data_IF_016648947411
#
_entry.id   IF_016648947411
#
_cell.length_a   1.000
_cell.length_b   1.000
_cell.length_c   1.000
_cell.angle_alpha   90.00
_cell.angle_beta   90.00
_cell.angle_gamma   90.00
#
_symmetry.space_group_name_H-M   'P 1'
#
loop_
_entity.id
_entity.type
_entity.pdbx_description
1 polymer ?
#
# COMPACT_ATOMS: atom_id res chain seq x y z
N UNK A 1 20.49 -17.99 -67.79
CA UNK A 1 20.05 -18.76 -66.74
C UNK A 1 20.83 -19.56 -66.14
N UNK A 2 21.48 -19.67 -64.89
CA UNK A 2 21.97 -21.58 -64.38
C UNK A 2 23.39 -20.94 -63.87
N UNK A 3 22.90 -19.66 -62.62
CA UNK A 3 24.21 -19.85 -61.62
C UNK A 3 24.15 -20.93 -60.22
N UNK A 4 25.43 -21.46 -59.63
CA UNK A 4 26.28 -21.89 -59.43
C UNK A 4 25.84 -21.76 -57.94
N UNK A 5 25.40 -22.57 -57.06
CA UNK A 5 26.38 -22.89 -55.92
C UNK A 5 25.49 -23.99 -55.10
N UNK A 6 26.21 -25.07 -54.41
CA UNK A 6 25.67 -26.13 -53.35
C UNK A 6 26.04 -25.92 -52.05
N UNK A 7 24.88 -26.44 -51.35
CA UNK A 7 24.53 -26.43 -49.79
C UNK A 7 25.54 -27.56 -49.08
N UNK A 8 26.83 -26.42 -49.09
CA UNK A 8 27.42 -26.73 -47.63
C UNK A 8 26.93 -26.64 -46.74
N UNK A 9 26.03 -27.46 -45.90
CA UNK A 9 26.24 -27.81 -44.90
C UNK A 9 27.07 -27.60 -43.51
N UNK A 10 26.93 -26.41 -42.97
CA UNK A 10 28.70 -25.96 -42.14
C UNK A 10 27.63 -27.00 -40.55
N UNK A 11 28.51 -27.88 -40.38
CA UNK A 11 28.60 -29.17 -39.57
C UNK A 11 27.78 -28.24 -37.81
N UNK A 12 27.53 -29.11 -37.47
CA UNK A 12 26.55 -28.47 -36.21
C UNK A 12 27.96 -28.33 -35.10
N UNK A 13 27.86 -26.89 -34.34
CA UNK A 13 28.34 -27.04 -33.08
C UNK A 13 27.76 -27.74 -31.84
N UNK A 14 28.92 -28.60 -32.09
CA UNK A 14 28.23 -29.81 -30.43
C UNK A 14 27.90 -28.83 -29.48
N UNK A 15 26.73 -29.44 -28.75
CA UNK A 15 26.54 -28.30 -28.03
C UNK A 15 26.80 -28.64 -26.56
N UNK A 16 27.92 -29.67 -26.25
CA UNK A 16 28.73 -30.40 -25.64
C UNK A 16 30.35 -29.53 -25.30
N UNK A 17 30.29 -28.43 -26.73
CA UNK A 17 31.31 -27.64 -26.66
C UNK A 17 31.09 -25.96 -26.12
N UNK A 18 30.15 -26.05 -25.11
CA UNK A 18 29.74 -24.78 -24.07
C UNK A 18 30.77 -25.15 -23.45
N UNK A 19 32.18 -24.21 -22.89
CA UNK A 19 33.24 -24.07 -22.43
C UNK A 19 31.89 -23.30 -21.05
N UNK A 20 31.74 -24.12 -19.64
CA UNK A 20 31.04 -23.39 -18.68
C UNK A 20 30.34 -24.73 -18.24
N UNK A 21 29.78 -25.82 -18.70
CA UNK A 21 29.63 -27.44 -17.86
C UNK A 21 30.17 -27.61 -16.79
N UNK A 22 31.10 -27.05 -16.46
CA UNK A 22 31.59 -27.21 -14.68
C UNK A 22 30.52 -26.34 -14.05
N UNK A 23 30.05 -27.09 -13.32
CA UNK A 23 28.81 -26.33 -11.95
C UNK A 23 30.31 -26.31 -10.65
N UNK A 24 30.21 -24.86 -11.23
CA UNK A 24 31.64 -24.59 -9.66
C UNK A 24 30.73 -25.26 -8.37
N UNK A 25 31.18 -25.94 -7.27
CA UNK A 25 31.09 -26.19 -6.57
C UNK A 25 30.47 -25.31 -5.59
N UNK A 26 29.01 -25.28 -4.82
CA UNK A 26 28.49 -24.33 -4.36
C UNK A 26 29.06 -23.80 -3.20
N UNK A 27 29.29 -22.04 -3.50
CA UNK A 27 29.85 -20.93 -2.38
C UNK A 27 29.59 -21.54 -1.07
N UNK A 28 28.37 -22.10 -0.71
CA UNK A 28 27.65 -22.45 0.35
C UNK A 28 28.31 -23.22 1.06
N UNK A 29 28.63 -24.67 0.13
CA UNK A 29 29.48 -26.12 0.68
C UNK A 29 31.04 -26.35 0.71
N UNK A 30 31.45 -25.10 -0.02
CA UNK A 30 33.09 -24.34 -0.10
C UNK A 30 33.07 -24.18 1.16
N UNK A 31 32.44 -22.67 1.69
CA UNK A 31 32.91 -22.38 3.12
C UNK A 31 32.66 -23.13 4.20
N UNK A 32 31.93 -24.46 3.84
CA UNK A 32 31.75 -25.06 5.21
C UNK A 32 31.90 -26.42 5.26
N UNK A 33 33.02 -26.69 4.28
CA UNK A 33 33.85 -27.68 4.07
C UNK A 33 34.83 -28.02 4.92
N UNK A 34 35.35 -27.27 5.16
CA UNK A 34 36.68 -27.33 6.26
C UNK A 34 36.01 -27.34 7.86
N UNK A 35 34.76 -27.22 8.06
CA UNK A 35 33.91 -27.00 9.61
C UNK A 35 32.80 -28.14 9.56
N UNK A 36 32.73 -29.27 8.74
CA UNK A 36 32.05 -30.31 8.83
C UNK A 36 32.17 -30.89 10.32
N UNK A 37 33.22 -31.35 10.96
CA UNK A 37 33.95 -32.16 11.94
C UNK A 37 33.44 -31.20 13.21
N UNK A 38 33.63 -29.80 13.55
CA UNK A 38 33.16 -29.43 14.61
C UNK A 38 31.39 -28.69 14.43
N UNK A 39 30.81 -29.15 13.68
CA UNK A 39 29.17 -28.95 13.34
C UNK A 39 29.19 -30.26 13.95
N UNK A 40 29.37 -31.36 13.09
CA UNK A 40 29.04 -32.61 14.08
C UNK A 40 29.20 -32.63 15.52
N UNK A 41 30.20 -32.46 15.71
CA UNK A 41 30.64 -32.85 17.32
C UNK A 41 29.92 -31.85 18.06
N UNK A 42 29.19 -30.25 17.60
CA UNK A 42 28.42 -29.75 18.57
C UNK A 42 27.58 -29.74 18.37
N UNK A 43 26.72 -30.77 17.74
CA UNK A 43 25.42 -31.07 17.59
C UNK A 43 25.14 -32.46 18.64
N UNK A 44 26.49 -33.24 18.80
CA UNK A 44 26.53 -34.01 19.75
C UNK A 44 26.48 -33.60 21.24
N UNK A 45 27.04 -32.57 21.59
CA UNK A 45 27.29 -31.74 22.80
C UNK A 45 25.89 -30.99 23.21
N UNK A 46 25.07 -30.36 22.24
CA UNK A 46 23.89 -30.34 22.21
C UNK A 46 22.31 -31.58 22.43
N UNK A 47 23.17 -31.91 23.53
CA UNK A 47 21.67 -32.95 24.02
C UNK A 47 20.82 -32.51 25.61
N UNK A 48 21.51 -31.38 25.93
CA UNK A 48 20.62 -30.63 27.22
C UNK A 48 21.29 -30.79 28.70
N UNK A 49 22.63 -31.44 28.81
CA UNK A 49 23.53 -32.01 29.49
C UNK A 49 24.22 -30.62 30.13
N UNK A 50 24.18 -30.39 31.41
CA UNK A 50 24.76 -28.88 31.77
C UNK A 50 26.49 -29.57 31.71
N UNK A 51 27.20 -28.44 31.77
CA UNK A 51 28.36 -28.08 31.75
C UNK A 51 28.94 -28.61 32.98
N UNK A 52 29.54 -29.74 33.80
CA UNK A 52 29.95 -29.15 35.66
C UNK A 52 31.44 -28.94 35.98
N UNK A 53 32.18 -29.84 34.65
CA UNK A 53 33.51 -29.89 34.66
C UNK A 53 34.32 -28.14 34.17
N UNK A 54 35.73 -27.81 34.24
CA UNK A 54 36.26 -27.20 33.90
C UNK A 54 36.75 -27.41 32.21
N UNK A 55 36.83 -28.62 32.20
CA UNK A 55 37.54 -29.69 31.22
C UNK A 55 36.35 -29.55 30.14
N UNK A 56 35.28 -29.79 30.56
CA UNK A 56 33.86 -29.30 29.30
C UNK A 56 33.38 -28.57 28.80
N UNK A 57 34.08 -27.13 29.57
CA UNK A 57 34.03 -25.77 29.30
C UNK A 57 34.88 -25.84 28.51
N UNK A 58 36.24 -25.83 28.92
CA UNK A 58 37.26 -25.99 27.87
C UNK A 58 36.71 -26.20 26.33
N UNK A 59 36.22 -27.58 26.61
CA UNK A 59 36.18 -27.90 25.38
C UNK A 59 34.97 -27.52 24.84
N UNK A 60 33.98 -27.31 25.23
CA UNK A 60 32.56 -26.25 24.63
C UNK A 60 33.31 -24.62 24.08
N UNK A 61 34.06 -24.20 25.01
CA UNK A 61 35.03 -22.85 24.01
C UNK A 61 35.58 -23.19 22.78
N UNK A 62 36.37 -24.51 22.83
CA UNK A 62 37.08 -24.48 21.40
C UNK A 62 35.98 -24.58 20.24
N UNK A 63 34.83 -25.36 20.80
CA UNK A 63 33.45 -25.91 19.82
C UNK A 63 33.26 -24.79 19.37
N UNK A 64 32.78 -23.86 20.28
CA UNK A 64 32.15 -22.37 19.56
C UNK A 64 32.98 -21.73 19.42
N UNK A 65 34.03 -21.64 19.25
CA UNK A 65 35.05 -20.87 18.13
C UNK A 65 34.79 -21.47 17.03
N UNK A 66 34.93 -22.91 16.89
CA UNK A 66 34.48 -23.21 15.36
C UNK A 66 33.76 -22.94 14.96
N UNK A 67 32.80 -23.27 15.77
CA UNK A 67 31.34 -22.91 14.92
C UNK A 67 31.30 -21.16 14.46
N UNK A 68 31.69 -20.15 15.01
CA UNK A 68 31.99 -18.63 15.18
C UNK A 68 32.62 -18.67 13.60
N UNK A 69 33.98 -19.63 13.46
CA UNK A 69 34.38 -19.51 12.22
C UNK A 69 33.56 -20.11 10.84
N UNK A 70 33.35 -21.24 10.74
CA UNK A 70 31.96 -21.40 10.27
C UNK A 70 31.00 -20.83 9.58
N UNK A 71 29.94 -19.84 10.58
CA UNK A 71 29.48 -18.89 10.23
C UNK A 71 29.83 -17.78 9.26
N UNK A 72 31.21 -16.87 10.13
CA UNK A 72 31.80 -16.21 9.35
C UNK A 72 32.36 -16.57 7.97
N UNK A 73 32.62 -17.42 7.72
CA UNK A 73 33.10 -17.70 6.38
C UNK A 73 31.71 -18.66 5.54
N UNK A 74 30.18 -18.70 6.17
CA UNK A 74 28.97 -18.44 5.50
C UNK A 74 28.64 -17.32 4.67
N UNK A 75 28.94 -16.39 5.74
CA UNK A 75 28.40 -14.99 5.53
C UNK A 75 29.28 -14.24 4.69
N UNK A 76 30.28 -14.45 4.54
CA UNK A 76 31.58 -13.97 3.80
C UNK A 76 31.35 -14.47 2.35
N UNK A 77 31.09 -15.75 1.99
CA UNK A 77 30.84 -16.36 0.90
C UNK A 77 29.36 -16.08 0.65
N UNK A 78 28.30 -15.53 1.38
CA UNK A 78 26.90 -15.09 0.65
C UNK A 78 27.47 -13.70 0.28
N UNK A 79 27.63 -12.97 1.24
CA UNK A 79 28.19 -11.30 0.73
C UNK A 79 28.67 -11.40 -0.90
N UNK A 80 29.82 -12.45 -0.56
CA UNK A 80 30.40 -12.27 -1.95
C UNK A 80 29.63 -13.14 -3.49
N UNK A 81 28.73 -13.60 -2.92
CA UNK A 81 27.88 -14.34 -4.10
C UNK A 81 26.54 -13.27 -3.97
N UNK A 82 26.01 -12.22 -3.26
CA UNK A 82 25.01 -11.72 -3.28
C UNK A 82 25.47 -9.98 -3.69
N UNK A 83 26.62 -9.77 -3.38
CA UNK A 83 26.68 -8.24 -3.67
C UNK A 83 26.59 -7.81 -5.26
N UNK A 84 27.34 -9.01 -6.44
CA UNK A 84 27.19 -8.62 -8.08
C UNK A 84 25.42 -8.41 -8.22
N UNK A 85 25.13 -9.48 -7.82
CA UNK A 85 23.44 -9.38 -7.79
C UNK A 85 22.86 -8.06 -7.80
N UNK A 86 23.06 -7.91 -6.38
CA UNK A 86 22.21 -6.33 -5.42
C UNK A 86 22.85 -5.20 -6.73
N UNK A 87 24.82 -5.12 -6.68
CA UNK A 87 24.58 -4.64 -8.03
C UNK A 87 23.89 -4.16 -9.40
N UNK A 88 24.14 -5.07 -9.90
CA UNK A 88 23.45 -5.53 -11.38
C UNK A 88 21.59 -5.16 -11.03
N UNK A 89 20.88 -5.36 -9.53
CA UNK A 89 19.56 -4.96 -9.70
C UNK A 89 19.45 -3.44 -9.45
N UNK A 90 20.65 -2.75 -8.66
CA UNK A 90 20.58 -1.42 -8.58
C UNK A 90 20.81 -0.80 -10.04
N UNK A 91 21.81 -0.94 -10.60
CA UNK A 91 22.13 -0.88 -12.04
C UNK A 91 20.64 -0.23 -12.83
N UNK A 92 20.31 -1.82 -12.83
CA UNK A 92 19.02 -1.93 -13.65
C UNK A 92 18.03 -0.83 -12.90
N UNK A 93 17.83 -1.02 -11.87
CA UNK A 93 16.82 0.23 -11.29
C UNK A 93 16.95 1.55 -11.42
N UNK A 94 17.98 1.72 -11.50
CA UNK A 94 18.86 2.96 -12.06
C UNK A 94 18.74 3.72 -13.20
N UNK A 95 18.78 2.43 -13.99
CA UNK A 95 18.50 2.58 -15.91
C UNK A 95 16.86 3.17 -16.28
N UNK A 96 15.50 2.49 -15.29
CA UNK A 96 14.65 2.35 -15.81
C UNK A 96 14.58 3.65 -14.58
N UNK A 97 14.50 4.46 -13.52
CA UNK A 97 14.26 5.37 -13.19
C UNK A 97 14.40 6.66 -13.34
N UNK A 98 15.41 7.29 -14.27
CA UNK A 98 15.06 8.61 -15.03
C UNK A 98 13.43 8.28 -16.06
N UNK A 99 13.46 7.25 -16.72
CA UNK A 99 12.10 7.25 -17.52
C UNK A 99 11.31 7.02 -16.80
N UNK A 100 10.62 6.61 -15.81
CA UNK A 100 9.76 6.57 -14.81
C UNK A 100 9.13 7.52 -13.84
N UNK A 101 10.47 8.65 -13.88
CA UNK A 101 10.20 9.58 -13.13
C UNK A 101 9.25 10.64 -14.24
N UNK A 102 10.21 10.87 -15.44
CA UNK A 102 9.61 11.52 -16.51
C UNK A 102 8.11 11.11 -16.76
N UNK A 103 7.81 10.10 -17.09
CA UNK A 103 6.30 9.74 -17.48
C UNK A 103 5.18 10.51 -15.81
N UNK A 104 5.99 9.97 -15.21
CA UNK A 104 5.49 10.61 -13.49
C UNK A 104 5.23 12.02 -13.63
N UNK A 105 5.77 13.05 -14.60
CA UNK A 105 5.93 14.30 -14.16
C UNK A 105 5.25 14.70 -15.83
N UNK A 106 5.05 13.85 -16.79
CA UNK A 106 4.32 13.74 -17.84
C UNK A 106 2.66 14.07 -17.28
N UNK A 107 2.62 12.81 -16.79
CA UNK A 107 1.15 12.08 -16.19
C UNK A 107 0.74 13.21 -15.06
N UNK A 108 1.45 13.82 -14.22
CA UNK A 108 1.06 14.81 -13.00
C UNK A 108 1.32 16.27 -14.00
N UNK A 109 1.34 16.43 -15.01
CA UNK A 109 1.74 17.85 -15.86
C UNK A 109 0.21 17.78 -16.74
N UNK A 110 -0.16 16.23 -17.16
CA UNK A 110 -1.66 16.49 -17.44
C UNK A 110 -3.10 16.31 -16.78
N UNK A 111 -2.84 15.98 -15.90
CA UNK A 111 -3.76 15.66 -14.34
C UNK A 111 -3.71 17.02 -14.31
N UNK A 112 -2.43 17.79 -13.93
CA UNK A 112 -2.87 19.65 -13.72
C UNK A 112 -3.65 20.35 -14.54
N UNK A 113 -3.56 20.35 -15.97
CA UNK A 113 -4.33 21.24 -16.89
C UNK A 113 -5.10 20.77 -16.72
N UNK A 114 -5.97 19.42 -16.77
CA UNK A 114 -7.32 19.05 -16.78
C UNK A 114 -7.81 19.23 -15.21
N UNK A 115 -7.23 19.32 -14.28
CA UNK A 115 -7.72 19.71 -13.41
C UNK A 115 -9.21 20.48 -12.96
N UNK A 116 -8.60 22.49 -13.19
CA UNK A 116 -9.61 22.95 -12.94
C UNK A 116 -11.09 23.14 -13.89
N UNK A 117 -10.48 22.86 -14.84
CA UNK A 117 -11.72 22.40 -15.89
C UNK A 117 -12.57 20.93 -15.69
N UNK A 118 -12.05 19.96 -14.71
CA UNK A 118 -12.87 18.59 -14.10
C UNK A 118 -13.59 19.09 -13.61
N UNK A 119 -13.56 20.11 -12.48
CA UNK A 119 -13.52 20.35 -11.12
C UNK A 119 -14.75 21.67 -12.02
N UNK A 120 -14.71 22.78 -12.87
CA UNK A 120 -15.52 23.26 -13.28
C UNK A 120 -16.77 22.52 -13.58
N UNK A 121 -16.52 21.73 -14.66
CA UNK A 121 -17.45 20.78 -15.27
C UNK A 121 -17.93 19.99 -14.39
N UNK A 122 -17.22 19.43 -13.11
CA UNK A 122 -18.40 18.97 -12.22
C UNK A 122 -19.24 19.79 -11.57
N UNK A 123 -19.40 21.16 -11.14
CA UNK A 123 -20.01 21.95 -10.61
C UNK A 123 -20.90 22.20 -11.77
N UNK A 124 -21.04 22.77 -12.76
CA UNK A 124 -22.03 22.40 -14.11
C UNK A 124 -22.99 21.70 -14.10
N UNK A 125 -22.42 20.03 -14.03
CA UNK A 125 -23.32 19.08 -13.92
C UNK A 125 -23.76 18.85 -12.41
N UNK A 126 -23.42 18.83 -11.92
CA UNK A 126 -24.21 18.95 -10.07
C UNK A 126 -25.11 20.37 -10.55
N UNK A 127 -25.13 21.78 -10.80
CA UNK A 127 -25.81 22.92 -10.78
C UNK A 127 -27.27 22.25 -11.47
N UNK A 128 -26.75 21.73 -13.02
CA UNK A 128 -27.51 21.17 -13.88
C UNK A 128 -28.52 19.86 -13.35
N UNK A 129 -28.13 18.99 -13.04
CA UNK A 129 -28.57 17.65 -11.64
C UNK A 129 -29.67 18.67 -10.75
N UNK A 130 -29.13 19.26 -9.91
CA UNK A 130 -29.84 20.26 -9.09
C UNK A 130 -31.32 20.69 -9.62
N UNK A 131 -30.83 21.12 -11.31
CA UNK A 131 -32.17 22.39 -11.91
C UNK A 131 -32.90 20.82 -12.11
N UNK A 132 -32.69 19.70 -12.84
CA UNK A 132 -33.37 18.93 -13.37
C UNK A 132 -33.95 18.04 -12.35
N UNK A 133 -33.58 17.99 -11.04
CA UNK A 133 -34.27 17.30 -10.26
C UNK A 133 -35.37 17.91 -9.83
N UNK A 134 -35.07 19.84 -9.23
CA UNK A 134 -36.17 19.88 -9.19
C UNK A 134 -37.17 20.36 -9.83
N UNK A 135 -36.87 20.43 -11.25
CA UNK A 135 -37.58 20.56 -12.04
C UNK A 135 -38.54 19.38 -11.75
N UNK A 136 -38.29 18.09 -12.01
CA UNK A 136 -38.77 16.69 -12.01
C UNK A 136 -39.82 16.64 -10.89
N UNK A 137 -39.24 17.25 -9.34
CA UNK A 137 -39.99 17.28 -8.54
C UNK A 137 -40.77 18.37 -8.52
N UNK A 138 -41.16 19.58 -9.15
CA UNK A 138 -42.31 20.38 -9.39
C UNK A 138 -43.36 19.75 -10.31
N UNK A 139 -42.57 19.15 -11.49
CA UNK A 139 -43.63 17.83 -12.44
C UNK A 139 -44.26 17.30 -11.72
N UNK A 140 -43.93 16.38 -10.73
CA UNK A 140 -44.03 15.17 -10.18
C UNK A 140 -45.52 15.64 -9.03
N UNK A 141 -45.58 17.25 -8.50
CA UNK A 141 -46.16 17.60 -7.53
C UNK A 141 -47.60 17.88 -8.23
N UNK A 142 -47.15 18.55 -9.37
CA UNK A 142 -48.10 19.47 -10.69
C UNK A 142 -49.13 18.01 -10.83
N UNK A 143 -48.33 16.95 -10.95
CA UNK A 143 -49.04 15.73 -11.36
C UNK A 143 -50.07 14.69 -10.55
N UNK A 144 -49.49 14.93 -9.62
CA UNK A 144 -49.67 14.00 -8.17
C UNK A 144 -51.66 15.43 -7.97
N UNK A 145 -50.93 16.17 -7.93
CA UNK A 145 -52.42 17.39 -7.74
C UNK A 145 -53.47 17.32 -9.09
N UNK A 146 -53.30 17.73 -9.88
CA UNK A 146 -54.12 17.10 -11.47
C UNK A 146 -54.71 15.41 -10.95
N UNK A 147 -53.82 14.67 -10.42
CA UNK A 147 -54.75 13.18 -10.61
C UNK A 147 -55.35 13.28 -9.43
N UNK A 148 -55.34 13.88 -8.41
CA UNK A 148 -55.80 14.27 -7.28
C UNK A 148 -57.37 14.95 -7.30
N UNK A 149 -56.84 15.87 -8.21
CA UNK A 149 -58.50 17.04 -8.71
C UNK A 149 -59.13 16.38 -9.99
N UNK A 150 -58.70 15.42 -10.71
CA UNK A 150 -59.62 14.85 -11.61
C UNK A 150 -60.47 14.01 -11.43
N UNK A 151 -61.50 14.46 -11.84
CA UNK A 151 -62.96 13.82 -12.03
C UNK A 151 -63.22 12.97 -12.70
N UNK A 152 -63.70 11.70 -12.57
CA UNK A 152 -63.79 10.47 -13.22
C UNK A 152 -64.64 10.65 -13.92
N UNK A 153 -65.69 11.61 -14.16
CA UNK A 153 -67.07 11.81 -14.95
C UNK A 153 -66.16 12.76 -16.10
N UNK A 154 -65.13 13.61 -16.06
CA UNK A 154 -65.10 14.63 -17.20
C UNK A 154 -63.41 14.27 -17.94
N UNK A 155 -63.62 13.95 -18.97
CA UNK A 155 -62.71 13.62 -19.97
C UNK A 155 -61.42 14.46 -20.26
N UNK A 156 -61.85 15.76 -19.93
CA UNK A 156 -60.83 16.73 -20.28
C UNK A 156 -59.70 16.83 -18.85
N UNK A 157 -60.60 16.46 -17.41
CA UNK A 157 -59.87 16.30 -16.40
C UNK A 157 -59.08 15.37 -16.35
N UNK A 158 -59.53 14.19 -16.98
CA UNK A 158 -58.91 12.80 -17.21
C UNK A 158 -57.48 12.92 -17.87
N UNK A 159 -57.59 13.74 -19.17
CA UNK A 159 -56.27 14.24 -20.53
C UNK A 159 -55.45 14.91 -19.45
N UNK A 160 -55.96 16.13 -18.65
CA UNK A 160 -55.02 16.65 -18.26
C UNK A 160 -53.99 16.04 -17.13
N UNK A 161 -54.75 15.31 -16.14
CA UNK A 161 -54.20 14.55 -15.53
C UNK A 161 -52.80 13.39 -16.39
N UNK A 162 -53.65 12.95 -17.27
CA UNK A 162 -52.47 12.00 -17.97
C UNK A 162 -51.50 12.55 -18.65
N UNK A 163 -51.52 13.89 -19.07
CA UNK A 163 -50.41 14.70 -19.96
C UNK A 163 -49.52 14.99 -18.54
N UNK A 164 -49.94 15.27 -17.24
CA UNK A 164 -48.91 15.82 -16.29
C UNK A 164 -48.11 14.72 -15.82
N UNK A 165 -48.66 13.70 -15.83
CA UNK A 165 -48.01 12.32 -15.15
C UNK A 165 -47.41 11.98 -16.56
N UNK A 166 -47.23 11.85 -18.07
CA UNK A 166 -46.35 11.56 -18.69
C UNK A 166 -44.96 12.91 -18.62
N UNK A 167 -45.85 14.24 -18.57
CA UNK A 167 -44.40 15.21 -18.52
C UNK A 167 -43.94 14.53 -16.75
N UNK A 168 -44.29 14.87 -16.14
CA UNK A 168 -42.86 14.08 -15.15
C UNK A 168 -42.67 12.73 -15.26
N UNK A 169 -42.94 11.71 -15.70
CA UNK A 169 -42.30 11.10 -15.83
C UNK A 169 -40.51 10.88 -16.99
N UNK A 170 -41.09 12.03 -18.26
CA UNK A 170 -40.09 12.61 -18.74
C UNK A 170 -38.85 13.36 -18.15
N UNK A 171 -39.59 14.13 -17.24
CA UNK A 171 -38.61 14.99 -16.14
C UNK A 171 -37.74 14.06 -15.26
N UNK A 172 -38.31 13.32 -15.01
CA UNK A 172 -37.55 11.75 -14.02
C UNK A 172 -36.70 11.16 -14.82
N UNK A 173 -37.00 10.81 -16.15
CA UNK A 173 -36.13 10.29 -16.74
C UNK A 173 -34.84 11.45 -17.39
N UNK A 174 -35.48 12.40 -17.55
CA UNK A 174 -34.12 13.71 -17.85
C UNK A 174 -33.09 13.99 -16.31
N UNK A 175 -34.13 14.03 -14.83
CA UNK A 175 -33.52 13.69 -13.98
C UNK A 175 -31.92 12.77 -13.57
N UNK A 176 -32.44 12.02 -14.27
CA UNK A 176 -32.00 10.36 -13.81
C UNK A 176 -30.90 10.29 -14.94
N UNK A 177 -30.96 10.88 -15.90
CA UNK A 177 -29.88 10.81 -17.23
C UNK A 177 -28.89 11.76 -16.69
N UNK A 178 -29.15 12.79 -15.98
CA UNK A 178 -28.18 14.16 -15.42
C UNK A 178 -27.50 13.34 -14.15
N UNK A 179 -28.12 12.71 -13.52
CA UNK A 179 -26.96 11.83 -12.41
C UNK A 179 -26.33 11.07 -12.74
N UNK A 180 -26.43 10.45 -14.25
CA UNK A 180 -25.59 9.17 -14.70
C UNK A 180 -24.26 9.90 -15.32
N UNK A 181 -24.12 10.78 -15.90
CA UNK A 181 -23.03 11.85 -16.58
C UNK A 181 -22.10 12.38 -15.19
N UNK A 182 -21.28 11.53 -14.95
CA UNK A 182 -20.49 12.36 -13.72
C UNK A 182 -19.13 12.38 -14.54
N UNK A 183 -18.65 13.35 -14.07
CA UNK A 183 -16.73 13.78 -14.38
C UNK A 183 -16.11 12.70 -13.98
N UNK A 184 -15.00 11.95 -13.98
CA UNK A 184 -14.09 11.18 -13.59
C UNK A 184 -12.93 11.54 -13.01
N UNK A 185 -12.52 11.35 -12.09
CA UNK A 185 -10.79 11.61 -11.69
C UNK A 185 -10.95 12.93 -11.08
N UNK A 186 -12.28 13.30 -10.06
CA UNK A 186 -11.86 14.23 -9.17
C UNK A 186 -12.34 13.82 -7.58
N UNK A 187 -11.89 14.43 -6.94
CA UNK A 187 -12.10 13.21 -5.62
C UNK A 187 -13.03 14.58 -4.32
N UNK A 188 -13.64 14.03 -3.47
CA UNK A 188 -14.66 14.81 -2.52
C UNK A 188 -12.82 14.76 -1.41
N UNK A 189 -11.98 16.52 -0.94
CA UNK A 189 -11.42 16.28 -0.10
C UNK A 189 -12.10 17.30 0.99
N UNK A 190 -12.11 16.30 2.67
CA UNK A 190 -12.92 17.12 3.37
C UNK A 190 -11.22 17.47 3.83
N UNK A 191 -10.94 19.26 4.40
CA UNK A 191 -10.07 19.65 4.94
C UNK A 191 -10.52 20.02 6.15
N UNK A 192 -9.25 20.16 7.15
CA UNK A 192 -9.85 20.84 8.38
C UNK A 192 -8.59 21.38 9.10
N UNK A 193 -8.74 22.72 9.70
CA UNK A 193 -7.90 23.65 10.26
C UNK A 193 -8.26 23.76 11.87
N UNK A 194 -7.04 23.85 12.66
CA UNK A 194 -7.37 23.92 14.15
C UNK A 194 -7.06 25.19 14.45
N UNK A 195 -8.42 26.08 14.24
CA UNK A 195 -8.62 27.73 14.71
C UNK A 195 -8.34 27.58 16.44
N UNK A 196 -8.30 26.60 17.37
CA UNK A 196 -7.78 27.08 18.63
C UNK A 196 -7.34 25.61 18.93
N UNK A 197 -5.95 25.25 19.37
CA UNK A 197 -5.88 23.90 20.43
C UNK A 197 -6.73 23.78 21.72
N UNK A 198 -6.65 24.98 22.25
CA UNK A 198 -7.54 25.06 23.55
C UNK A 198 -8.46 24.02 23.20
N UNK A 199 -9.28 25.01 22.45
CA UNK A 199 -10.97 24.77 22.65
C UNK A 199 -10.76 23.47 22.18
N UNK A 200 -10.19 22.70 20.86
CA UNK A 200 -10.45 21.51 20.41
C UNK A 200 -10.04 20.66 21.14
N UNK A 201 -8.64 20.89 22.39
CA UNK A 201 -8.50 19.85 23.55
C UNK A 201 -9.65 19.86 24.39
N UNK A 202 -11.00 20.58 25.17
CA UNK A 202 -11.83 20.52 25.82
C UNK A 202 -12.85 20.45 25.22
N UNK A 203 -12.84 20.01 23.77
CA UNK A 203 -14.13 19.33 23.28
C UNK A 203 -13.70 17.86 23.62
N UNK A 204 -12.56 17.37 22.98
CA UNK A 204 -12.43 16.09 22.98
C UNK A 204 -12.37 15.80 24.41
N UNK A 205 -11.93 16.57 25.66
CA UNK A 205 -12.33 16.20 26.86
C UNK A 205 -13.09 16.02 27.45
N UNK A 206 -14.51 16.46 26.92
CA UNK A 206 -15.87 16.83 26.99
C UNK A 206 -16.42 15.90 25.91
N UNK A 207 -15.86 15.33 25.18
CA UNK A 207 -16.95 14.57 24.54
C UNK A 207 -16.12 12.92 23.73
N UNK A 208 -14.65 12.67 23.99
CA UNK A 208 -13.85 12.11 23.93
C UNK A 208 -12.95 11.64 24.75
N UNK A 209 -13.39 10.94 25.68
CA UNK A 209 -12.44 10.83 27.33
C UNK A 209 -11.01 10.09 27.43
N UNK A 210 -11.66 8.99 26.35
CA UNK A 210 -10.44 7.63 26.41
C UNK A 210 -9.69 8.19 25.68
N UNK A 211 -9.69 9.20 24.15
CA UNK A 211 -8.72 9.58 23.61
C UNK A 211 -7.50 10.31 24.19
N UNK A 212 -8.10 11.18 25.35
CA UNK A 212 -7.50 12.05 25.91
C UNK A 212 -6.70 11.57 26.79
N UNK A 213 -7.37 10.08 27.46
CA UNK A 213 -6.76 9.35 28.72
C UNK A 213 -5.32 8.53 28.12
N UNK A 214 -5.41 8.04 26.78
CA UNK A 214 -4.58 7.23 26.14
C UNK A 214 -3.56 8.78 25.95
N UNK A 215 -3.06 9.37 25.58
CA UNK A 215 -2.58 10.28 25.56
C UNK A 215 -1.89 10.57 26.66
N UNK A 216 -2.53 11.40 27.47
CA UNK A 216 -1.74 11.74 29.26
C UNK A 216 -0.92 10.56 29.45
N UNK A 217 -1.49 9.07 29.42
CA UNK A 217 -0.73 7.95 30.19
C UNK A 217 0.48 8.00 28.86
N UNK A 218 0.23 8.04 27.84
CA UNK A 218 1.76 8.04 26.45
C UNK A 218 2.40 8.80 27.15
N UNK A 219 2.08 10.08 27.84
CA UNK A 219 2.93 11.21 28.04
C UNK A 219 3.68 10.95 29.20
N UNK A 220 2.84 10.55 30.02
CA UNK A 220 3.27 10.17 31.33
C UNK A 220 4.57 9.24 31.23
N UNK A 221 4.22 8.06 30.84
CA UNK A 221 5.30 7.12 30.47
C UNK A 221 6.77 7.76 29.95
N UNK A 222 6.33 8.73 28.77
CA UNK A 222 7.95 8.71 28.01
C UNK A 222 8.60 9.89 29.46
N UNK A 223 7.80 10.80 30.26
CA UNK A 223 8.22 12.01 30.70
C UNK A 223 8.06 11.75 32.15
N UNK A 224 7.83 10.95 32.65
CA UNK A 224 7.69 10.90 33.95
C UNK A 224 8.90 10.85 35.17
N UNK A 225 10.28 10.27 34.43
CA UNK A 225 11.86 10.70 34.89
C UNK A 225 12.08 12.05 34.48
N UNK A 226 11.89 13.12 33.54
CA UNK A 226 12.12 14.31 33.25
C UNK A 226 11.92 15.47 34.09
N UNK A 227 10.12 14.96 34.63
CA UNK A 227 9.66 15.88 35.39
C UNK A 227 9.11 15.73 36.08
N UNK A 228 8.36 16.29 37.41
CA UNK A 228 7.22 16.54 37.84
C UNK A 228 6.04 16.41 37.30
N UNK A 229 5.05 15.65 36.65
CA UNK A 229 3.88 15.76 36.72
C UNK A 229 2.78 15.67 37.71
N UNK A 230 1.93 16.70 37.40
CA UNK A 230 0.78 16.98 38.58
C UNK A 230 -0.31 15.57 38.54
N UNK A 231 -0.47 15.10 39.37
CA UNK A 231 -1.12 13.87 39.55
C UNK A 231 -0.46 12.94 39.07
N UNK A 232 1.01 12.53 38.96
CA UNK A 232 1.44 10.95 38.95
C UNK A 232 2.11 11.18 39.96
N UNK A 233 2.42 10.11 40.38
CA UNK A 233 3.15 9.24 41.40
C UNK A 233 4.39 8.66 40.91
N UNK A 234 5.98 8.79 41.17
CA UNK A 234 6.73 8.08 40.70
C UNK A 234 7.63 7.17 41.36
N UNK A 235 8.07 6.11 41.36
CA UNK A 235 8.90 5.37 42.46
C UNK A 235 9.85 4.23 41.51
N UNK A 236 10.92 3.74 42.35
CA UNK A 236 11.96 2.91 42.00
C UNK A 236 12.16 1.52 42.69
N UNK A 237 12.00 0.66 42.48
CA UNK A 237 12.07 -0.81 42.91
C UNK A 237 13.79 -1.86 42.13
N UNK A 238 14.20 -2.42 42.84
CA UNK A 238 15.28 -3.51 42.50
C UNK A 238 14.46 -5.09 42.22
N UNK A 239 15.31 -5.65 41.08
CA UNK A 239 14.86 -6.98 41.18
C UNK A 239 16.39 -7.77 40.08
N UNK A 240 16.25 -9.36 40.33
CA UNK A 240 17.48 -9.75 39.93
C UNK A 240 17.07 -10.57 38.36
N UNK A 241 18.38 -10.00 37.54
CA UNK A 241 18.82 -10.45 35.88
C UNK A 241 18.85 -11.50 35.42
#
# INVERSE_FOLDING_TARGET
MNDMTPTSSKEGANPRAVIGGNAPPDPLDEALAPYGDFITEAEGWLDGAQVTTAAQMKAVDDLATGIKAAEKAVSTAREAATKPLHAAWQAEIARWKPTLEDLDRIKKGLAALVSAFKVRLKAEQDAAARKARAEADRKRREAEKAARTADAGNIEAQRAAGQAQEEAKIAQKAASAAGKDRVKGVRTVTRYEIESHKAALHDIAKNDRDALTDFVEAYVRRHHKDRVIAGVRVWEEKEAY
#
